data_IF_700552678948
#
_entry.id   IF_700552678948
#
_cell.length_a   1.000
_cell.length_b   1.000
_cell.length_c   1.000
_cell.angle_alpha   90.00
_cell.angle_beta   90.00
_cell.angle_gamma   90.00
#
_symmetry.space_group_name_H-M   'P 1'
#
loop_
_entity.id
_entity.type
_entity.pdbx_description
1 polymer ?
#
# COMPACT_ATOMS: atom_id res chain seq x y z
N UNK A 1 -21.08 -21.35 34.58
CA UNK A 1 -19.92 -21.56 33.91
C UNK A 1 -19.77 -20.35 32.96
N UNK A 2 -18.88 -19.51 33.62
CA UNK A 2 -18.56 -18.41 32.67
C UNK A 2 -17.54 -18.77 31.41
N UNK A 3 -17.52 -18.66 30.40
CA UNK A 3 -16.84 -19.19 29.59
C UNK A 3 -15.88 -18.57 28.95
N UNK A 4 -14.44 -17.99 29.85
CA UNK A 4 -13.37 -17.52 29.64
C UNK A 4 -13.12 -17.51 27.84
N UNK A 5 -13.46 -16.88 27.13
CA UNK A 5 -13.27 -16.56 25.75
C UNK A 5 -11.79 -16.38 25.70
N UNK A 6 -10.47 -17.14 25.53
CA UNK A 6 -9.18 -16.75 25.49
C UNK A 6 -8.87 -15.71 24.06
N UNK A 7 -8.94 -14.71 25.06
CA UNK A 7 -8.50 -13.29 24.29
C UNK A 7 -7.04 -12.82 24.37
N UNK A 8 -6.78 -13.00 22.67
CA UNK A 8 -5.27 -12.94 22.22
C UNK A 8 -3.78 -13.90 22.34
N UNK A 9 -4.13 -15.15 21.70
CA UNK A 9 -2.69 -15.43 21.39
C UNK A 9 -2.45 -15.56 19.71
N UNK A 10 -3.40 -15.67 19.03
CA UNK A 10 -3.10 -15.21 17.59
C UNK A 10 -2.23 -14.11 17.00
N UNK A 11 -0.83 -14.05 16.59
CA UNK A 11 0.12 -13.32 16.89
C UNK A 11 -0.53 -12.95 15.09
N UNK A 12 -1.38 -11.78 14.97
CA UNK A 12 -0.97 -11.26 13.44
C UNK A 12 0.29 -10.91 12.87
N UNK A 13 1.02 -12.14 12.58
CA UNK A 13 1.91 -11.68 11.72
C UNK A 13 1.36 -10.61 10.28
N UNK A 14 2.88 -9.67 9.89
CA UNK A 14 2.23 -8.33 9.20
C UNK A 14 3.79 -8.40 8.63
N UNK A 15 4.29 -8.46 7.14
CA UNK A 15 5.00 -8.00 6.49
C UNK A 15 4.79 -7.09 5.73
N UNK A 16 6.35 -6.08 5.66
CA UNK A 16 6.14 -4.73 4.98
C UNK A 16 7.26 -5.01 4.14
N UNK A 17 7.34 -5.11 2.90
CA UNK A 17 8.56 -5.65 1.94
C UNK A 17 9.48 -4.39 2.15
N UNK A 18 9.10 -3.03 2.03
CA UNK A 18 9.94 -1.95 2.07
C UNK A 18 9.55 -0.84 3.56
N UNK A 19 10.19 -0.53 3.55
CA UNK A 19 9.98 0.86 4.45
C UNK A 19 10.70 2.42 4.05
N UNK A 20 10.13 3.28 3.71
CA UNK A 20 10.82 4.38 3.59
C UNK A 20 10.56 5.32 4.29
N UNK A 21 11.61 6.39 4.83
CA UNK A 21 11.43 7.45 5.31
C UNK A 21 12.41 8.82 4.87
N UNK A 22 11.39 9.65 4.13
CA UNK A 22 11.82 11.00 3.69
C UNK A 22 10.83 12.41 4.13
N UNK A 23 11.45 12.89 4.89
CA UNK A 23 11.20 14.25 5.25
C UNK A 23 10.66 14.40 6.58
N UNK A 24 10.68 13.08 7.05
CA UNK A 24 10.09 12.27 8.38
C UNK A 24 8.67 11.59 7.69
N UNK A 25 7.91 12.13 6.86
CA UNK A 25 7.06 11.15 6.43
C UNK A 25 7.05 9.17 6.36
N UNK A 26 6.36 8.75 6.60
CA UNK A 26 6.62 7.40 6.77
C UNK A 26 6.00 6.69 5.29
N UNK A 27 7.09 5.84 4.59
CA UNK A 27 6.15 4.90 3.84
C UNK A 27 6.43 3.86 3.15
N UNK A 28 5.67 3.08 3.20
CA UNK A 28 5.54 1.73 3.32
C UNK A 28 5.06 1.36 1.99
N UNK A 29 6.02 0.10 1.59
CA UNK A 29 5.63 -0.20 -0.41
C UNK A 29 5.41 -1.74 -0.01
N UNK A 30 4.45 -2.40 -0.32
CA UNK A 30 4.39 -3.57 -0.85
C UNK A 30 4.68 -4.37 -2.33
N UNK A 31 5.28 -5.09 -2.33
CA UNK A 31 5.39 -5.77 -3.96
C UNK A 31 4.63 -6.92 -3.98
N UNK A 32 4.02 -7.56 -5.38
CA UNK A 32 3.33 -8.35 -5.75
C UNK A 32 3.68 -8.87 -7.03
N UNK A 33 3.63 -10.21 -7.51
CA UNK A 33 3.83 -10.93 -8.66
C UNK A 33 2.24 -11.18 -9.22
N UNK A 34 1.08 -10.63 -8.49
CA UNK A 34 -0.08 -10.71 -8.62
C UNK A 34 -0.83 -9.98 -9.81
N UNK A 35 -1.32 -10.27 -10.70
CA UNK A 35 -1.78 -9.96 -11.68
C UNK A 35 -3.52 -10.04 -11.40
N UNK A 36 -3.73 -10.68 -10.58
CA UNK A 36 -5.41 -10.40 -10.29
C UNK A 36 -5.90 -9.36 -9.20
N UNK A 37 -6.63 -8.51 -9.52
CA UNK A 37 -6.85 -6.97 -9.27
C UNK A 37 -7.55 -7.25 -7.68
N UNK A 38 -8.31 -8.38 -7.67
CA UNK A 38 -8.74 -9.04 -6.08
C UNK A 38 -7.76 -9.28 -5.23
N UNK A 39 -6.71 -9.88 -5.54
CA UNK A 39 -5.24 -10.15 -4.92
C UNK A 39 -4.60 -9.17 -4.84
N UNK A 40 -4.46 -7.80 -5.29
CA UNK A 40 -3.79 -6.97 -5.42
C UNK A 40 -4.62 -6.02 -4.32
N UNK A 41 -5.86 -5.76 -4.25
CA UNK A 41 -6.58 -5.02 -3.33
C UNK A 41 -6.69 -5.74 -2.23
N UNK A 42 -6.54 -6.90 -1.97
CA UNK A 42 -6.37 -7.13 0.03
C UNK A 42 -4.79 -6.62 -0.05
N UNK A 43 -4.00 -6.72 -0.59
CA UNK A 43 -2.46 -6.52 -0.14
C UNK A 43 -2.69 -4.42 -0.22
N UNK A 44 -3.59 -3.88 -0.86
CA UNK A 44 -3.68 -2.58 -1.06
C UNK A 44 -4.22 -2.43 0.33
N UNK A 45 -5.04 -2.66 0.71
CA UNK A 45 -5.53 -2.47 2.45
C UNK A 45 -4.62 -3.12 3.11
N UNK A 46 -3.97 -4.42 3.03
CA UNK A 46 -3.03 -4.16 3.96
C UNK A 46 -1.70 -3.06 4.19
N UNK A 47 -1.41 -2.90 2.93
CA UNK A 47 -0.39 -2.01 2.86
C UNK A 47 -0.91 -0.49 3.73
N UNK A 48 -1.85 -0.26 3.28
CA UNK A 48 -2.06 1.37 3.69
C UNK A 48 -2.85 1.44 4.68
N UNK A 49 -3.38 0.21 5.42
CA UNK A 49 -3.79 0.14 7.21
C UNK A 49 -2.38 -0.29 7.86
N UNK A 50 -1.47 -0.74 7.60
CA UNK A 50 -0.39 -0.84 8.61
C UNK A 50 0.71 0.20 8.54
N UNK A 51 0.98 1.11 7.14
CA UNK A 51 1.19 2.01 7.04
C UNK A 51 0.78 3.70 8.23
N UNK A 52 -0.58 3.34 7.71
CA UNK A 52 -1.15 4.32 8.49
C UNK A 52 -0.81 3.69 10.25
N UNK A 53 -1.24 2.86 10.64
CA UNK A 53 -0.74 2.79 12.25
C UNK A 53 0.51 2.51 12.70
N UNK A 54 1.70 2.45 11.58
CA UNK A 54 2.80 2.98 11.99
C UNK A 54 3.34 4.56 12.16
N UNK A 55 3.21 5.40 11.19
CA UNK A 55 2.99 6.73 10.67
C UNK A 55 1.83 7.69 10.83
N UNK A 56 0.95 7.52 11.47
CA UNK A 56 -0.14 8.18 11.41
C UNK A 56 -0.86 8.88 9.55
N UNK A 57 -1.48 9.52 10.13
CA UNK A 57 -2.53 10.04 8.44
C UNK A 57 -1.47 10.62 7.12
N UNK A 58 -0.66 11.08 7.67
CA UNK A 58 0.38 11.57 6.71
C UNK A 58 1.52 10.31 5.86
N UNK A 59 1.03 8.99 6.63
CA UNK A 59 1.85 8.41 5.93
C UNK A 59 1.71 8.07 4.47
N UNK A 60 2.28 7.20 4.00
CA UNK A 60 2.28 7.24 2.27
C UNK A 60 2.13 5.97 2.03
N UNK A 61 1.34 5.01 1.23
CA UNK A 61 1.66 3.39 0.15
C UNK A 61 1.93 3.45 -0.51
N UNK A 62 2.50 2.83 -1.10
CA UNK A 62 3.00 2.55 -2.57
C UNK A 62 2.68 1.01 -2.39
N UNK A 63 2.02 0.32 -3.68
CA UNK A 63 1.67 -1.18 -4.05
C UNK A 63 2.10 -1.47 -5.45
N UNK A 64 2.96 -2.23 -5.78
CA UNK A 64 3.51 -2.59 -7.08
C UNK A 64 3.21 -3.95 -7.31
N UNK A 65 2.21 -3.82 -8.48
CA UNK A 65 1.80 -4.77 -8.89
C UNK A 65 1.78 -5.11 -10.43
N UNK A 66 1.60 -6.26 -10.63
CA UNK A 66 1.43 -6.70 -12.23
C UNK A 66 0.27 -6.46 -13.01
N UNK A 67 -0.54 -5.85 -12.33
CA UNK A 67 -1.56 -5.11 -13.24
C UNK A 67 -1.64 -4.16 -14.77
N UNK A 68 -2.50 -3.89 -15.83
CA UNK A 68 -2.44 -2.83 -16.60
C UNK A 68 -2.77 -2.25 -16.18
N UNK A 69 -2.58 -1.23 -16.98
CA UNK A 69 -2.84 0.24 -16.20
C UNK A 69 -3.86 0.56 -16.44
N UNK A 70 -5.30 0.33 -16.54
CA UNK A 70 -6.98 -0.29 -16.88
C UNK A 70 -7.22 -0.12 -15.20
N UNK A 71 -6.24 -1.29 -14.65
CA UNK A 71 -6.61 -2.21 -13.50
C UNK A 71 -6.06 -1.70 -12.31
N UNK A 72 -4.85 -0.59 -12.90
CA UNK A 72 -4.25 0.20 -11.88
C UNK A 72 -5.24 1.25 -11.57
N UNK A 73 -5.44 2.21 -12.71
CA UNK A 73 -6.69 3.02 -12.33
C UNK A 73 -7.88 2.67 -11.85
N UNK A 74 -8.51 1.65 -12.12
CA UNK A 74 -9.48 1.18 -11.34
C UNK A 74 -9.47 0.65 -9.71
N UNK A 75 -8.44 -0.02 -9.59
CA UNK A 75 -7.70 -0.38 -8.14
C UNK A 75 -7.36 1.15 -7.22
N UNK A 76 -6.75 1.98 -7.72
CA UNK A 76 -6.04 3.26 -6.94
C UNK A 76 -7.47 3.82 -6.82
N UNK A 77 -8.88 4.11 -7.52
CA UNK A 77 -9.90 4.73 -6.76
C UNK A 77 -10.90 3.92 -6.22
N UNK A 78 -10.27 2.76 -6.23
CA UNK A 78 -11.56 2.11 -4.93
C UNK A 78 -10.48 1.70 -3.36
N UNK A 79 -9.14 1.77 -3.73
CA UNK A 79 -8.92 1.88 -2.85
C UNK A 79 -9.03 3.47 -1.69
N UNK A 80 -8.58 4.46 -2.95
CA UNK A 80 -8.85 5.70 -2.18
C UNK A 80 -10.30 6.00 -1.29
N UNK A 81 -11.48 5.70 -2.49
CA UNK A 81 -12.53 5.38 -1.32
C UNK A 81 -13.04 4.29 -0.73
N UNK A 82 -12.29 3.36 -0.29
CA UNK A 82 -12.43 2.27 0.50
C UNK A 82 -11.85 2.58 1.99
N UNK A 83 -10.75 3.52 1.79
CA UNK A 83 -9.59 3.71 2.52
C UNK A 83 -9.62 5.00 3.17
N UNK A 84 -10.57 6.19 2.97
CA UNK A 84 -10.33 7.77 2.54
C UNK A 84 -9.11 8.24 2.52
N UNK A 85 -8.35 7.57 2.02
CA UNK A 85 -6.99 7.88 1.22
C UNK A 85 -7.05 8.61 -0.05
N UNK A 86 -6.09 9.41 -0.91
CA UNK A 86 -6.28 10.28 -1.97
C UNK A 86 -5.09 9.82 -2.56
N UNK A 87 -4.93 9.88 -3.71
CA UNK A 87 -3.33 9.75 -4.49
C UNK A 87 -2.07 10.45 -3.94
N UNK A 88 -1.99 11.28 -3.45
CA UNK A 88 -1.27 12.10 -2.41
C UNK A 88 -1.00 11.05 -1.19
N UNK A 89 -1.20 9.85 -1.04
CA UNK A 89 -0.88 9.28 0.12
C UNK A 89 -1.08 8.17 -0.06
N UNK A 90 -1.88 6.97 -1.59
CA UNK A 90 -1.62 6.16 -1.85
C UNK A 90 -0.99 6.04 -3.43
N UNK A 91 0.09 5.33 -3.71
CA UNK A 91 0.04 4.96 -5.50
C UNK A 91 0.51 3.49 -5.57
N UNK A 92 -0.35 3.72 -6.88
CA UNK A 92 -0.26 1.60 -7.77
C UNK A 92 0.11 2.07 -8.67
N UNK A 93 1.58 1.49 -8.92
CA UNK A 93 2.17 0.81 -9.92
C UNK A 93 1.87 -0.40 -10.46
N UNK A 94 1.75 -0.31 -11.48
CA UNK A 94 1.62 -1.23 -12.95
C UNK A 94 2.33 -2.25 -13.36
N UNK A 95 2.58 -3.13 -14.24
CA UNK A 95 3.50 -3.91 -15.24
C UNK A 95 4.05 -2.88 -15.98
N UNK A 96 3.55 -1.90 -16.59
CA UNK A 96 3.80 -0.66 -17.62
C UNK A 96 5.02 0.34 -16.70
N UNK A 97 4.91 0.56 -15.38
CA UNK A 97 6.04 1.29 -14.62
C UNK A 97 7.55 0.79 -13.96
N UNK A 98 7.66 -0.81 -14.76
CA UNK A 98 8.54 -1.54 -14.20
C UNK A 98 9.81 -0.97 -14.63
N UNK A 99 9.73 -0.66 -15.86
CA UNK A 99 11.21 0.39 -16.23
C UNK A 99 12.05 1.01 -15.50
N UNK A 100 13.34 0.39 -14.62
CA UNK A 100 14.15 1.07 -13.62
C UNK A 100 14.02 2.42 -13.31
N UNK A 101 14.17 3.49 -14.62
CA UNK A 101 14.17 4.92 -14.38
C UNK A 101 12.65 5.65 -13.90
N UNK A 102 11.50 5.10 -14.97
CA UNK A 102 10.27 5.25 -14.87
C UNK A 102 10.05 4.80 -12.76
N UNK A 103 10.23 4.07 -12.50
CA UNK A 103 9.52 3.29 -11.55
C UNK A 103 10.24 4.56 -10.53
N UNK A 104 11.58 4.27 -10.43
CA UNK A 104 12.22 5.73 -9.47
C UNK A 104 11.75 6.57 -9.36
N UNK A 105 11.85 7.76 -10.66
CA UNK A 105 11.12 8.51 -11.09
C UNK A 105 9.82 8.93 -10.30
N UNK A 106 8.70 8.08 -10.27
CA UNK A 106 7.58 8.06 -9.83
C UNK A 106 7.72 8.16 -8.48
N UNK A 107 7.99 6.92 -7.73
CA UNK A 107 8.44 6.77 -6.41
C UNK A 107 9.36 7.85 -5.39
N UNK A 108 10.16 9.04 -6.35
CA UNK A 108 10.45 9.68 -5.97
C UNK A 108 9.53 11.38 -6.42
N UNK A 109 9.17 10.89 -7.52
CA UNK A 109 7.63 12.08 -7.45
C UNK A 109 6.89 11.73 -6.21
N UNK A 110 6.14 11.06 -5.94
CA UNK A 110 5.09 10.62 -4.80
C UNK A 110 5.80 10.50 -3.74
N UNK A 111 7.29 10.87 -2.94
CA UNK A 111 7.62 11.21 -1.98
C UNK A 111 7.59 12.87 -1.33
N UNK A 112 8.15 13.55 -3.03
CA UNK A 112 8.23 14.65 -2.45
C UNK A 112 6.82 15.74 -2.58
N UNK A 113 5.86 14.71 -3.11
CA UNK A 113 4.58 16.08 -2.92
C UNK A 113 4.17 15.45 -1.70
N UNK A 114 3.72 17.11 -1.39
CA UNK A 114 2.98 17.23 -0.15
C UNK A 114 1.17 17.74 -0.26
#
# INVERSE_FOLDING_TARGET
MESKKTFWTEKLDFELDVILVYGYQLCGISITTASKKAKCKHKGFEIIMRTRQMGGDESKSVLITRLSEGQVQALQNELELDTGGTSKNIMILGKDDFKKEKLIKKIKQFMEVN
#
